data_IF_530384860256
#
_entry.id   IF_530384860256
#
_cell.length_a   1.000
_cell.length_b   1.000
_cell.length_c   1.000
_cell.angle_alpha   90.00
_cell.angle_beta   90.00
_cell.angle_gamma   90.00
#
_symmetry.space_group_name_H-M   'P 1'
#
loop_
_entity.id
_entity.type
_entity.pdbx_description
1 polymer ?
#
# COMPACT_ATOMS: atom_id res chain seq x y z
N UNK A 1 -38.32 17.74 -5.73
CA UNK A 1 -37.01 17.19 -5.38
C UNK A 1 -36.09 16.95 -6.16
N UNK A 2 -34.92 17.41 -5.85
CA UNK A 2 -33.50 17.65 -6.91
C UNK A 2 -32.94 16.22 -6.19
N UNK A 3 -32.93 15.02 -7.58
CA UNK A 3 -32.37 13.41 -7.14
C UNK A 3 -30.58 14.25 -6.89
N UNK A 4 -30.78 13.38 -5.75
CA UNK A 4 -28.80 13.70 -5.61
C UNK A 4 -28.06 13.18 -6.93
N UNK A 5 -27.51 14.17 -7.22
CA UNK A 5 -26.28 14.13 -7.91
C UNK A 5 -25.35 12.88 -7.34
N UNK A 6 -25.80 11.64 -7.93
CA UNK A 6 -24.16 10.54 -7.26
C UNK A 6 -23.33 10.99 -8.64
N UNK A 7 -22.25 11.92 -8.11
CA UNK A 7 -20.73 11.73 -8.19
C UNK A 7 -20.45 10.78 -8.81
N UNK A 8 -19.51 10.71 -10.01
CA UNK A 8 -19.19 8.90 -10.63
C UNK A 8 -18.37 8.48 -9.45
N UNK A 9 -18.44 6.72 -9.41
CA UNK A 9 -17.79 6.38 -8.47
C UNK A 9 -15.98 6.57 -8.99
N UNK A 10 -15.16 6.87 -8.75
CA UNK A 10 -14.09 7.17 -8.83
C UNK A 10 -13.08 5.25 -9.78
N UNK A 11 -12.45 6.30 -10.64
CA UNK A 11 -11.83 4.97 -11.31
C UNK A 11 -10.26 4.69 -11.20
N UNK A 12 -10.30 3.27 -10.34
CA UNK A 12 -8.96 2.84 -10.22
C UNK A 12 -8.20 2.34 -10.89
N UNK A 13 -6.82 2.43 -10.88
CA UNK A 13 -6.17 1.92 -12.05
C UNK A 13 -4.88 1.06 -11.08
N UNK A 14 -5.15 -0.51 -11.52
CA UNK A 14 -4.48 -1.33 -10.77
C UNK A 14 -2.90 -1.89 -10.95
N UNK A 15 -2.12 -1.78 -11.29
CA UNK A 15 -0.65 -1.89 -12.02
C UNK A 15 -0.25 -2.97 -11.56
N UNK A 16 -0.71 -4.52 -12.01
CA UNK A 16 -0.37 -6.23 -11.16
C UNK A 16 -0.72 -6.84 -12.63
N UNK A 17 -0.36 -7.82 -11.75
CA UNK A 17 -1.06 -9.49 -12.80
C UNK A 17 -2.50 -9.47 -12.12
N UNK A 18 -3.19 -9.96 -13.07
CA UNK A 18 -4.65 -10.13 -12.57
C UNK A 18 -4.39 -11.67 -11.65
N UNK A 19 -3.56 -12.27 -11.76
CA UNK A 19 -3.70 -13.73 -10.61
C UNK A 19 -3.30 -13.06 -9.63
N UNK A 20 -2.52 -11.81 -9.15
CA UNK A 20 -1.83 -11.74 -7.58
C UNK A 20 -3.00 -10.70 -7.20
N UNK A 21 -3.97 -10.18 -8.06
CA UNK A 21 -4.68 -8.62 -7.76
C UNK A 21 -5.98 -9.09 -6.93
N UNK A 22 -6.59 -10.55 -7.12
CA UNK A 22 -8.12 -10.77 -7.21
C UNK A 22 -8.15 -9.88 -5.45
N UNK A 23 -7.48 -10.27 -4.37
CA UNK A 23 -7.73 -9.31 -3.07
C UNK A 23 -8.10 -7.79 -2.90
N UNK A 24 -7.27 -7.64 -3.46
CA UNK A 24 -7.14 -5.60 -4.56
C UNK A 24 -9.07 -5.65 -5.11
N UNK A 25 -9.03 -6.24 -5.87
CA UNK A 25 -10.26 -6.25 -6.59
C UNK A 25 -11.35 -6.25 -5.73
N UNK A 26 -11.38 -6.98 -5.22
CA UNK A 26 -12.75 -7.46 -4.17
C UNK A 26 -12.72 -6.17 -2.78
N UNK A 27 -11.71 -5.88 -2.73
CA UNK A 27 -11.60 -4.57 -1.82
C UNK A 27 -12.06 -3.81 -2.48
N UNK A 28 -12.12 -3.32 -3.33
CA UNK A 28 -12.57 -1.81 -4.43
C UNK A 28 -13.62 -1.97 -4.67
N UNK A 29 -14.33 -3.10 -5.37
CA UNK A 29 -15.65 -3.67 -5.76
C UNK A 29 -16.58 -3.68 -4.27
N UNK A 30 -16.31 -3.95 -2.99
CA UNK A 30 -16.71 -3.83 -1.90
C UNK A 30 -17.07 -2.18 -1.33
N UNK A 31 -16.14 -1.32 -1.66
CA UNK A 31 -15.95 -0.14 -1.86
C UNK A 31 -16.90 0.79 -2.44
N UNK A 32 -17.42 -0.31 -3.77
CA UNK A 32 -18.29 0.27 -4.83
C UNK A 32 -17.20 1.23 -5.35
N UNK A 33 -15.92 1.17 -5.98
CA UNK A 33 -15.30 0.99 -6.65
C UNK A 33 -14.95 1.07 -7.93
N UNK A 34 -14.95 1.87 -8.96
CA UNK A 34 -14.55 1.52 -10.39
C UNK A 34 -13.20 1.35 -10.47
N UNK A 35 -12.54 -0.15 -11.19
CA UNK A 35 -11.36 -0.29 -11.28
C UNK A 35 -10.85 -1.26 -12.33
N UNK A 36 -9.91 -1.11 -12.90
CA UNK A 36 -8.99 -1.71 -14.15
C UNK A 36 -7.94 -2.40 -13.72
N UNK A 37 -7.43 -3.43 -13.84
CA UNK A 37 -6.04 -4.56 -13.39
C UNK A 37 -5.34 -4.36 -14.67
N UNK A 38 -4.12 -3.88 -14.95
CA UNK A 38 -3.94 -3.30 -16.39
C UNK A 38 -2.17 -3.81 -15.89
N UNK A 39 -1.40 -4.13 -16.87
CA UNK A 39 -0.27 -3.78 -17.20
C UNK A 39 0.36 -2.49 -18.42
N UNK A 40 -0.96 -2.34 -19.11
CA UNK A 40 -0.61 -1.07 -20.15
C UNK A 40 -0.66 0.42 -19.20
N UNK A 41 0.52 0.82 -19.13
CA UNK A 41 0.83 2.42 -18.58
C UNK A 41 0.49 3.51 -19.68
N UNK A 42 -0.15 3.32 -20.88
CA UNK A 42 -0.31 4.37 -21.70
C UNK A 42 -1.89 4.72 -21.53
N UNK A 43 -2.49 3.84 -21.09
CA UNK A 43 -4.17 4.36 -20.98
C UNK A 43 -4.56 4.64 -19.85
N UNK A 44 -2.95 5.17 -18.35
CA UNK A 44 -3.53 5.26 -17.40
C UNK A 44 -4.10 6.93 -17.08
N UNK A 45 -3.70 7.62 -18.04
CA UNK A 45 -4.13 8.81 -17.80
C UNK A 45 -5.80 9.34 -17.42
N UNK A 46 -7.09 8.17 -18.00
CA UNK A 46 -8.27 7.95 -17.27
C UNK A 46 -8.37 7.82 -16.10
N UNK A 47 -7.76 7.20 -15.05
CA UNK A 47 -7.98 7.24 -14.01
C UNK A 47 -7.60 7.79 -12.84
N UNK A 48 -8.46 7.78 -11.91
CA UNK A 48 -8.47 9.10 -10.58
C UNK A 48 -7.14 8.39 -9.70
N UNK A 49 -7.21 7.54 -9.41
CA UNK A 49 -6.24 7.15 -8.48
C UNK A 49 -5.23 5.53 -9.34
N UNK A 50 -3.80 5.59 -8.06
CA UNK A 50 -3.26 4.82 -8.49
C UNK A 50 -3.23 3.55 -7.20
N UNK A 51 -3.68 2.17 -7.47
CA UNK A 51 -3.35 1.40 -6.84
C UNK A 51 -2.07 0.34 -7.03
N UNK A 52 -1.14 0.23 -5.81
CA UNK A 52 0.13 -0.41 -5.70
C UNK A 52 -0.20 -1.96 -5.30
N UNK A 53 -0.10 -3.22 -6.09
CA UNK A 53 -0.40 -4.09 -4.88
C UNK A 53 1.09 -4.44 -4.62
N UNK A 54 0.52 -5.36 -3.67
CA UNK A 54 1.81 -6.34 -2.68
C UNK A 54 2.26 -7.31 -4.13
N UNK A 55 3.49 -7.71 -3.76
CA UNK A 55 3.81 -9.37 -4.82
C UNK A 55 5.09 -9.52 -4.19
N UNK A 56 6.01 -10.52 -5.24
CA UNK A 56 7.27 -10.51 -4.92
C UNK A 56 8.35 -9.24 -4.81
N UNK A 57 9.29 -9.97 -4.24
CA UNK A 57 10.30 -8.50 -4.18
C UNK A 57 10.76 -7.65 -5.29
N UNK A 58 10.75 -6.12 -4.79
CA UNK A 58 11.33 -5.50 -5.79
C UNK A 58 13.09 -5.61 -6.37
N UNK A 59 13.10 -5.38 -7.48
CA UNK A 59 14.75 -5.44 -8.22
C UNK A 59 15.48 -4.69 -7.67
N UNK A 60 16.26 -5.20 -6.90
CA UNK A 60 17.55 -3.97 -5.96
C UNK A 60 17.91 -3.38 -7.17
N UNK A 61 18.49 -3.44 -8.03
CA UNK A 61 19.38 -2.84 -9.06
C UNK A 61 17.93 -1.37 -9.21
N UNK A 62 16.77 -0.92 -9.11
CA UNK A 62 16.34 0.01 -9.19
C UNK A 62 16.59 0.81 -7.85
N UNK A 63 17.15 0.47 -6.79
CA UNK A 63 17.21 0.86 -5.88
C UNK A 63 19.02 0.88 -5.09
N UNK A 64 19.89 0.74 -6.69
CA UNK A 64 21.32 1.06 -6.26
C UNK A 64 21.89 -0.45 -5.90
N UNK A 65 21.03 -1.34 -5.23
CA UNK A 65 21.66 -2.30 -5.00
C UNK A 65 21.67 -3.76 -5.94
N UNK A 66 23.22 -4.83 -4.94
CA UNK A 66 22.96 -5.94 -5.52
C UNK A 66 21.96 -7.07 -4.93
N UNK A 67 21.64 -7.75 -5.33
CA UNK A 67 20.59 -8.64 -4.68
C UNK A 67 21.62 -9.25 -3.68
N UNK A 68 20.77 -9.39 -2.35
CA UNK A 68 21.38 -9.45 -1.03
C UNK A 68 20.38 -10.84 -0.31
N UNK A 69 18.61 -11.04 -0.94
CA UNK A 69 18.08 -11.99 -0.27
C UNK A 69 16.77 -11.79 -1.10
N UNK A 70 16.24 -10.64 -1.68
CA UNK A 70 15.24 -10.91 -2.74
C UNK A 70 14.89 -11.84 -3.47
N UNK A 71 13.65 -11.96 -3.62
CA UNK A 71 13.16 -13.39 -4.13
C UNK A 71 11.80 -13.19 -4.93
N UNK A 72 11.65 -14.05 -5.89
CA UNK A 72 10.36 -13.64 -7.18
C UNK A 72 10.21 -12.71 -7.58
N UNK A 73 11.21 -12.02 -7.90
CA UNK A 73 11.72 -10.78 -8.63
C UNK A 73 10.83 -10.62 -10.13
N UNK A 74 9.68 -10.03 -10.52
CA UNK A 74 9.03 -9.39 -11.67
C UNK A 74 9.82 -8.11 -12.10
N UNK A 75 10.85 -7.96 -12.97
CA UNK A 75 11.79 -7.05 -13.65
C UNK A 75 10.34 -6.02 -14.40
N UNK A 76 9.78 -6.59 -15.29
CA UNK A 76 9.12 -5.93 -15.98
C UNK A 76 7.92 -5.55 -15.53
N UNK A 77 7.64 -6.48 -14.34
CA UNK A 77 5.79 -5.73 -13.55
C UNK A 77 6.91 -4.44 -13.08
N UNK A 78 7.74 -4.34 -11.92
CA UNK A 78 8.78 -3.41 -11.26
C UNK A 78 8.91 -2.46 -11.64
N UNK A 79 9.61 -2.21 -13.37
CA UNK A 79 9.39 -1.54 -14.33
C UNK A 79 7.83 -0.63 -14.33
N UNK A 80 6.97 -1.14 -14.58
CA UNK A 80 5.29 -1.07 -15.25
C UNK A 80 5.15 -0.07 -13.79
N UNK A 81 5.40 -0.38 -12.59
CA UNK A 81 4.67 0.14 -11.45
C UNK A 81 5.79 1.52 -10.92
N UNK A 82 6.70 1.74 -11.31
CA UNK A 82 8.14 2.41 -11.33
C UNK A 82 7.21 3.70 -12.24
N UNK A 83 6.91 3.41 -13.64
CA UNK A 83 6.78 4.36 -14.75
C UNK A 83 5.01 5.02 -13.86
N UNK A 84 4.09 4.14 -13.47
CA UNK A 84 2.81 4.30 -13.59
C UNK A 84 2.72 5.48 -12.19
N UNK A 85 3.93 5.01 -10.89
CA UNK A 85 4.24 5.57 -9.80
C UNK A 85 4.63 7.10 -9.95
N UNK A 86 5.15 7.29 -10.87
CA UNK A 86 6.08 8.74 -11.68
C UNK A 86 5.06 9.11 -12.72
N UNK A 87 4.34 8.97 -13.44
CA UNK A 87 2.79 9.49 -13.97
C UNK A 87 2.14 9.93 -13.34
N UNK A 88 1.37 9.11 -11.98
CA UNK A 88 0.43 9.84 -10.89
C UNK A 88 1.39 10.75 -10.16
N UNK A 89 2.57 10.49 -9.69
CA UNK A 89 3.01 11.53 -9.23
C UNK A 89 3.59 13.29 -9.63
N UNK A 90 3.46 12.96 -10.84
CA UNK A 90 3.38 14.48 -12.17
C UNK A 90 2.15 14.49 -12.11
N UNK A 91 1.64 13.88 -12.40
CA UNK A 91 0.14 14.70 -12.21
C UNK A 91 -0.50 14.86 -10.88
N UNK A 92 0.13 14.44 -9.76
CA UNK A 92 -0.60 14.83 -8.53
C UNK A 92 -1.67 14.24 -8.01
N UNK A 93 -1.84 12.75 -8.61
CA UNK A 93 -2.75 11.78 -8.25
C UNK A 93 -2.58 11.19 -7.58
N UNK A 94 -3.54 10.76 -6.28
CA UNK A 94 -3.82 9.76 -5.59
C UNK A 94 -3.09 8.79 -5.83
N UNK A 95 -2.19 8.13 -4.61
CA UNK A 95 -1.55 6.69 -4.71
C UNK A 95 -1.98 6.07 -3.83
N UNK A 96 -1.95 4.79 -3.84
CA UNK A 96 -1.98 3.72 -2.47
C UNK A 96 -1.11 2.95 -2.78
N UNK A 97 -0.02 2.67 -2.26
CA UNK A 97 0.95 1.33 -1.87
C UNK A 97 0.60 0.41 -1.29
N UNK A 98 0.70 -1.17 -1.16
CA UNK A 98 0.69 -2.26 -0.37
C UNK A 98 1.68 -2.97 -0.04
N UNK A 99 2.48 -2.91 0.41
CA UNK A 99 3.30 -3.79 1.55
C UNK A 99 3.93 -3.85 -0.45
N UNK A 100 4.17 -4.52 -1.07
CA UNK A 100 5.88 -4.00 -2.22
C UNK A 100 5.42 -2.88 -2.79
N UNK A 101 4.59 -2.91 -3.17
CA UNK A 101 3.41 -1.29 -3.57
C UNK A 101 4.09 0.23 -2.49
N UNK A 102 4.15 0.11 -1.09
CA UNK A 102 4.71 1.08 -0.42
C UNK A 102 6.21 0.79 -0.66
N UNK A 103 7.08 0.05 -0.89
CA UNK A 103 8.29 0.28 -1.33
C UNK A 103 8.69 0.49 -2.72
N UNK A 104 7.81 0.04 -3.85
CA UNK A 104 7.63 0.97 -4.94
C UNK A 104 7.85 2.41 -4.94
N UNK A 105 6.94 3.00 -4.00
CA UNK A 105 6.73 4.57 -4.22
C UNK A 105 8.08 4.69 -3.35
N UNK A 106 8.62 4.28 -2.45
CA UNK A 106 9.60 4.48 -1.81
C UNK A 106 10.72 4.78 -2.98
N UNK A 107 11.50 3.59 -3.64
CA UNK A 107 11.93 3.50 -4.18
C UNK A 107 12.13 4.61 -5.40
N UNK A 108 10.70 4.84 -6.42
CA UNK A 108 10.23 5.97 -6.97
C UNK A 108 11.09 7.32 -6.34
N UNK A 109 10.95 7.38 -5.08
CA UNK A 109 11.15 8.83 -4.84
C UNK A 109 12.96 8.50 -4.36
N UNK A 110 13.46 7.67 -4.83
CA UNK A 110 14.75 7.40 -4.51
C UNK A 110 14.83 7.06 -3.08
N UNK A 111 14.11 6.33 -2.49
CA UNK A 111 14.54 5.47 -1.13
C UNK A 111 15.04 4.10 -1.50
N UNK A 112 15.50 3.22 -0.64
CA UNK A 112 15.99 2.13 -0.68
C UNK A 112 15.16 1.02 -0.06
N UNK A 113 15.20 0.02 -0.16
CA UNK A 113 15.09 -1.63 0.60
C UNK A 113 15.76 -2.54 1.39
N UNK A 114 15.17 -2.31 2.62
CA UNK A 114 16.35 -3.74 3.53
C UNK A 114 15.52 -5.05 2.62
N UNK A 115 16.35 -5.33 1.66
CA UNK A 115 16.05 -6.94 1.28
C UNK A 115 15.63 -8.04 1.68
N UNK A 116 16.09 -7.98 3.16
CA UNK A 116 15.69 -9.10 4.25
C UNK A 116 15.52 -8.21 5.90
N UNK A 117 15.00 -8.44 6.35
CA UNK A 117 14.70 -7.81 8.05
C UNK A 117 15.04 -9.16 8.79
N UNK A 118 16.32 -8.75 9.77
CA UNK A 118 16.56 -9.99 10.82
C UNK A 118 15.89 -10.68 11.75
N UNK A 119 14.30 -9.77 12.29
CA UNK A 119 13.38 -10.28 12.19
C UNK A 119 12.14 -11.02 11.65
N UNK A 120 12.79 -11.25 10.22
CA UNK A 120 11.45 -11.75 9.51
C UNK A 120 10.63 -12.86 9.89
N UNK A 121 10.53 -13.58 10.75
CA UNK A 121 9.71 -14.71 11.88
C UNK A 121 8.69 -14.12 12.69
N UNK A 122 8.99 -12.50 12.64
CA UNK A 122 8.25 -11.78 12.84
C UNK A 122 6.97 -11.41 12.32
N UNK A 123 7.31 -10.83 11.02
CA UNK A 123 6.37 -10.58 10.10
C UNK A 123 6.39 -11.01 8.47
N UNK A 124 6.79 -12.61 8.08
CA UNK A 124 6.86 -12.74 7.17
C UNK A 124 5.53 -14.08 7.25
N UNK A 125 4.74 -14.01 6.35
CA UNK A 125 3.75 -15.03 6.12
C UNK A 125 4.05 -16.65 6.17
N UNK A 126 3.51 -17.19 7.01
CA UNK A 126 3.81 -18.78 7.31
C UNK A 126 2.76 -19.55 7.76
N UNK A 127 1.88 -20.42 6.57
CA UNK A 127 0.45 -20.63 6.63
C UNK A 127 -0.61 -19.44 7.23
N UNK A 128 -0.23 -18.40 6.69
CA UNK A 128 -0.98 -17.05 7.42
C UNK A 128 -0.66 -15.94 7.55
N UNK A 129 -1.07 -14.74 7.78
CA UNK A 129 -0.90 -13.49 7.84
C UNK A 129 -0.31 -13.67 9.45
N UNK A 130 0.57 -12.93 9.99
CA UNK A 130 0.85 -12.64 11.74
C UNK A 130 0.29 -11.36 11.65
N UNK A 131 -0.17 -11.31 12.84
CA UNK A 131 -0.82 -9.80 13.30
C UNK A 131 0.16 -9.38 14.57
N UNK A 132 0.42 -8.31 14.64
CA UNK A 132 1.39 -7.40 15.45
C UNK A 132 0.62 -5.94 15.59
N UNK A 133 1.19 -5.56 17.01
CA UNK A 133 1.01 -3.98 17.37
C UNK A 133 2.07 -3.10 16.58
N UNK A 134 1.28 -2.14 16.49
CA UNK A 134 1.87 -0.86 15.44
C UNK A 134 2.03 0.36 16.27
N UNK A 135 2.66 1.30 15.76
CA UNK A 135 2.68 3.07 16.74
C UNK A 135 2.15 3.97 15.58
N UNK A 136 1.13 4.64 15.29
CA UNK A 136 0.65 5.79 14.60
C UNK A 136 1.30 6.81 15.36
N UNK A 137 1.86 8.03 14.22
CA UNK A 137 2.09 9.10 14.55
C UNK A 137 0.88 9.83 14.63
N UNK A 138 1.33 10.74 15.82
CA UNK A 138 -0.24 11.48 16.34
C UNK A 138 -0.42 12.30 15.48
N UNK A 139 0.15 13.20 14.59
CA UNK A 139 -0.60 13.96 13.48
C UNK A 139 -0.62 13.67 12.25
N UNK A 140 -0.94 12.08 12.37
CA UNK A 140 -0.84 11.51 10.90
C UNK A 140 -2.58 10.95 10.29
N UNK A 141 -2.70 10.87 9.67
CA UNK A 141 -4.35 10.47 8.85
C UNK A 141 -4.66 9.05 9.83
N UNK A 142 -3.62 8.11 9.31
CA UNK A 142 -4.02 7.06 10.22
C UNK A 142 -4.13 7.06 11.90
N UNK A 143 -3.82 8.12 12.36
CA UNK A 143 -4.01 8.42 13.74
C UNK A 143 -5.77 8.56 13.67
N UNK A 144 -6.53 9.52 12.99
CA UNK A 144 -7.65 9.54 13.12
C UNK A 144 -8.35 8.20 12.40
N UNK A 145 -7.47 7.47 11.40
CA UNK A 145 -8.64 6.16 11.41
C UNK A 145 -8.45 5.35 12.44
N UNK A 146 -7.57 4.58 13.08
CA UNK A 146 -6.78 3.98 14.00
C UNK A 146 -6.60 3.99 15.22
N UNK A 147 -6.44 5.34 15.50
CA UNK A 147 -5.90 5.53 16.82
C UNK A 147 -4.50 4.89 17.14
N UNK A 148 -3.83 5.30 17.83
CA UNK A 148 -1.86 5.27 18.34
C UNK A 148 -1.95 4.12 17.88
N UNK A 149 -2.48 2.51 18.34
CA UNK A 149 -1.77 1.68 18.20
C UNK A 149 -2.89 0.39 17.62
N UNK A 150 -3.03 0.25 16.44
CA UNK A 150 -3.62 -0.36 15.89
C UNK A 150 -2.83 -2.02 15.67
N UNK A 151 -3.92 -2.85 15.74
CA UNK A 151 -3.22 -4.01 15.12
C UNK A 151 -3.59 -4.48 14.28
N UNK A 152 -2.39 -4.80 13.22
CA UNK A 152 -2.36 -5.04 11.96
C UNK A 152 -1.53 -6.16 11.46
N UNK A 153 -2.46 -6.55 9.72
CA UNK A 153 -1.67 -8.08 9.89
C UNK A 153 0.13 -8.20 9.05
N UNK A 154 0.94 -8.93 8.73
CA UNK A 154 2.06 -8.77 8.04
C UNK A 154 2.33 -10.02 7.07
N UNK A 155 2.81 -9.83 6.38
CA UNK A 155 3.16 -11.21 5.28
C UNK A 155 4.55 -10.52 4.70
N UNK A 156 5.57 -9.97 4.76
CA UNK A 156 6.96 -8.99 4.63
C UNK A 156 8.02 -10.00 5.11
N UNK A 157 9.17 -9.99 4.03
CA UNK A 157 10.53 -10.10 4.94
C UNK A 157 11.28 -9.25 4.23
N UNK A 158 10.90 -8.07 3.72
CA UNK A 158 11.19 -6.56 3.38
C UNK A 158 11.23 -5.72 4.15
N UNK A 159 11.49 -4.37 4.13
CA UNK A 159 10.52 -3.27 4.47
C UNK A 159 11.50 -2.37 3.82
N UNK A 160 11.08 -0.47 3.95
CA UNK A 160 11.59 0.49 3.60
C UNK A 160 12.76 0.69 4.15
N UNK A 161 13.88 0.98 3.74
CA UNK A 161 15.18 0.90 4.09
C UNK A 161 15.22 2.84 4.63
N UNK A 162 16.14 3.12 3.57
CA UNK A 162 16.21 4.84 3.27
C UNK A 162 15.16 5.32 3.15
N UNK A 163 14.58 6.89 3.20
CA UNK A 163 13.02 7.28 2.93
C UNK A 163 13.61 8.03 1.42
N UNK A 164 12.62 7.84 0.20
CA UNK A 164 12.74 8.56 -0.50
C UNK A 164 12.40 10.22 0.10
N UNK A 165 12.78 11.06 -1.38
CA UNK A 165 12.54 12.16 -1.51
C UNK A 165 10.94 12.93 -0.81
N UNK A 166 11.05 13.79 0.21
CA UNK A 166 9.48 14.06 0.73
C UNK A 166 8.59 13.57 1.18
N UNK A 167 9.21 11.76 1.33
CA UNK A 167 8.40 10.86 2.11
C UNK A 167 8.40 11.48 3.90
N UNK A 168 7.16 10.83 4.94
CA UNK A 168 7.09 11.17 5.97
C UNK A 168 6.70 9.11 6.65
N UNK A 169 7.67 8.93 7.28
CA UNK A 169 7.00 8.01 8.84
C UNK A 169 5.51 8.20 9.35
N UNK A 170 4.88 7.77 8.46
CA UNK A 170 3.54 8.13 9.68
C UNK A 170 3.03 6.43 10.54
N UNK A 171 3.50 5.34 10.47
CA UNK A 171 3.54 4.27 11.41
C UNK A 171 4.87 2.84 11.33
N UNK A 172 4.69 2.67 12.31
CA UNK A 172 5.93 1.51 12.64
C UNK A 172 5.38 0.74 13.55
N UNK A 173 6.28 -0.81 13.47
CA UNK A 173 6.41 -1.46 14.64
C UNK A 173 6.77 -1.53 15.48
N UNK A 174 6.67 -2.37 16.72
CA UNK A 174 6.99 -2.23 17.69
C UNK A 174 9.14 -2.36 17.79
N UNK A 175 9.72 -3.17 16.76
CA UNK A 175 11.04 -3.22 16.35
C UNK A 175 11.70 -2.21 15.60
N UNK A 176 10.49 -1.30 14.95
CA UNK A 176 10.79 -0.11 14.37
C UNK A 176 10.86 -0.39 12.97
N UNK A 177 10.49 -1.40 12.46
CA UNK A 177 10.21 -1.94 10.89
C UNK A 177 9.09 -0.54 10.63
N UNK A 178 9.20 -0.04 9.52
CA UNK A 178 8.39 1.04 9.07
C UNK A 178 6.82 0.27 8.20
N UNK A 179 6.20 0.58 8.59
CA UNK A 179 4.84 0.09 8.47
C UNK A 179 3.81 0.98 8.00
N UNK A 180 4.20 2.12 7.56
CA UNK A 180 3.22 3.18 7.00
C UNK A 180 4.39 4.52 6.40
N UNK A 181 4.27 4.97 5.38
CA UNK A 181 4.91 6.31 4.72
C UNK A 181 3.53 7.27 4.17
N UNK A 182 3.80 8.28 4.19
CA UNK A 182 2.55 9.42 3.71
C UNK A 182 3.86 10.52 2.79
N UNK A 183 3.81 10.77 1.67
CA UNK A 183 4.09 12.34 0.79
C UNK A 183 3.66 13.10 1.63
N UNK A 184 4.58 14.29 2.31
CA UNK A 184 4.16 15.66 2.65
C UNK A 184 2.87 16.70 2.28
N UNK A 185 3.49 16.39 0.46
CA UNK A 185 2.39 17.53 0.17
C UNK A 185 1.73 17.04 -1.24
N UNK A 186 1.97 15.65 -1.95
CA UNK A 186 0.63 14.68 -2.62
C UNK A 186 0.22 14.02 -1.79
N UNK A 187 -0.93 14.11 -2.64
CA UNK A 187 -1.51 12.70 -2.41
C UNK A 187 -1.45 10.99 -2.08
N UNK A 188 -0.15 10.85 -1.56
CA UNK A 188 0.56 9.49 -2.03
C UNK A 188 1.04 8.70 -0.17
N UNK A 189 0.23 7.37 -0.18
CA UNK A 189 0.40 6.78 0.97
C UNK A 189 0.76 5.18 0.61
N UNK A 190 1.24 4.82 1.55
CA UNK A 190 1.71 3.72 1.69
C UNK A 190 1.57 2.48 2.86
N UNK A 191 0.92 1.59 2.94
CA UNK A 191 1.12 0.63 3.82
C UNK A 191 1.83 -0.53 3.96
N UNK A 192 3.20 -1.22 4.95
CA UNK A 192 3.45 -2.67 4.45
C UNK A 192 2.63 -3.80 4.57
N UNK A 193 1.66 -3.67 5.77
CA UNK A 193 0.46 -4.17 5.93
C UNK A 193 -0.78 -4.79 5.11
N UNK A 194 -1.33 -5.41 5.02
CA UNK A 194 -2.34 -6.17 3.79
C UNK A 194 -3.62 -5.88 4.14
N UNK A 195 -4.23 -4.20 4.15
CA UNK A 195 -5.78 -3.82 4.46
C UNK A 195 -6.54 -4.47 3.79
N UNK A 196 -6.41 -5.39 2.56
CA UNK A 196 -7.33 -5.94 1.58
C UNK A 196 -7.94 -7.29 2.60
N UNK A 197 -7.06 -7.45 3.29
CA UNK A 197 -6.93 -9.25 4.07
C UNK A 197 -7.46 -8.87 5.44
N UNK A 198 -7.98 -7.72 5.89
CA UNK A 198 -8.16 -6.93 6.99
C UNK A 198 -10.21 -5.93 7.49
N UNK A 199 -10.36 -6.44 6.39
CA UNK A 199 -12.00 -6.36 6.73
C UNK A 199 -12.68 -7.24 7.58
N UNK A 200 -13.87 -6.64 8.28
CA UNK A 200 -14.01 -7.44 8.99
C UNK A 200 -14.25 -9.16 9.54
N UNK A 201 -15.10 -9.17 7.85
CA UNK A 201 -15.47 -10.86 7.95
C UNK A 201 -14.13 -11.54 7.66
N UNK A 202 -12.99 -11.03 7.19
CA UNK A 202 -11.59 -11.84 7.17
C UNK A 202 -11.00 -12.05 8.57
N UNK A 203 -11.16 -11.07 9.04
CA UNK A 203 -10.48 -11.33 10.92
C UNK A 203 -11.49 -12.52 12.15
N UNK A 204 -10.71 -13.77 11.98
CA UNK A 204 -11.51 -14.10 12.31
C UNK A 204 -10.81 -14.18 14.04
N UNK A 205 -9.46 -14.21 14.72
CA UNK A 205 -8.80 -14.25 15.61
C UNK A 205 -8.06 -13.25 15.94
N UNK A 206 -8.84 -12.60 16.94
CA UNK A 206 -8.10 -11.34 17.58
C UNK A 206 -8.03 -11.47 18.76
N UNK A 207 -6.44 -10.98 19.49
CA UNK A 207 -5.72 -11.09 20.76
C UNK A 207 -7.01 -10.07 21.52
N UNK A 208 -7.17 -10.81 22.77
CA UNK A 208 -7.58 -9.86 23.84
C UNK A 208 -7.25 -8.56 23.87
N UNK A 209 -7.87 -7.53 23.69
CA UNK A 209 -7.34 -6.14 23.99
C UNK A 209 -6.34 -5.63 23.13
N UNK A 210 -6.77 -5.95 21.80
CA UNK A 210 -6.11 -5.32 21.10
C UNK A 210 -7.59 -4.75 19.88
N UNK A 211 -6.76 -4.12 19.34
CA UNK A 211 -8.32 -3.70 18.30
C UNK A 211 -7.07 -3.08 16.09
N UNK A 212 -8.00 -4.44 15.61
CA UNK A 212 -7.58 -4.17 14.22
C UNK A 212 -8.07 -3.47 13.18
N UNK A 213 -6.51 -2.78 12.95
CA UNK A 213 -7.18 -2.22 11.81
C UNK A 213 -8.09 -2.56 10.98
N UNK A 214 -9.46 -1.83 10.89
CA UNK A 214 -10.33 -1.94 9.91
C UNK A 214 -9.59 -1.54 8.61
N UNK A 215 -9.32 -2.37 7.70
CA UNK A 215 -9.25 -2.29 5.94
C UNK A 215 -9.76 -1.35 5.58
N UNK A 216 -11.08 -1.14 5.68
CA UNK A 216 -11.98 -0.56 4.77
C UNK A 216 -11.68 0.75 4.90
N UNK A 217 -11.58 1.15 6.29
CA UNK A 217 -11.42 2.71 6.59
C UNK A 217 -10.05 3.49 5.70
N UNK A 218 -8.64 2.51 5.63
CA UNK A 218 -7.85 2.94 4.51
C UNK A 218 -8.39 3.51 3.01
N UNK A 219 -9.04 2.03 2.37
CA UNK A 219 -9.70 2.08 1.16
C UNK A 219 -10.67 3.18 1.16
N UNK A 220 -11.49 3.58 2.41
CA UNK A 220 -12.50 4.78 2.08
C UNK A 220 -11.79 5.93 2.00
N UNK A 221 -10.47 6.33 2.62
CA UNK A 221 -9.60 7.27 2.43
C UNK A 221 -8.95 8.02 1.31
N UNK A 222 -8.26 6.75 0.91
CA UNK A 222 -7.75 6.63 -0.33
C UNK A 222 -8.66 6.97 -1.22
N UNK A 223 -9.79 6.46 -1.75
CA UNK A 223 -11.14 7.02 -2.69
C UNK A 223 -11.83 7.82 -2.33
N UNK A 224 -11.48 8.52 -0.78
CA UNK A 224 -11.91 10.26 -1.04
C UNK A 224 -11.08 10.91 -1.42
N UNK A 225 -9.93 10.40 -1.61
CA UNK A 225 -8.67 11.46 -2.14
C UNK A 225 -8.90 11.66 -3.80
N UNK A 226 -9.38 10.32 -4.43
CA UNK A 226 -9.60 10.00 -5.99
C UNK A 226 -11.11 11.05 -6.64
N UNK A 227 -11.66 11.37 -5.62
CA UNK A 227 -12.90 12.23 -5.63
C UNK A 227 -13.13 13.39 -5.35
N UNK A 228 -11.63 14.07 -5.37
CA UNK A 228 -11.06 15.65 -4.75
C UNK A 228 -11.17 16.29 -5.97
N UNK A 229 -10.55 15.71 -7.13
CA UNK A 229 -10.33 16.50 -8.16
C UNK A 229 -11.47 17.01 -9.30
#
# INVERSE_FOLDING_TARGET
>A
MMQPTHSPSPKIAIVGRSKDTVNYENALRDMGADFLTTLDTGGLAGFDGLLLPGGGDITPAFFGQKNQGSKNIDVELDILQLQATELFLTWKRPVLGICKGMQVINVCLGGTVIQHIKESGRHAWDNGDKLHPTRVQPDSFLADLYGPHPLTNSAHHQAVGALGRDLTVIQTADDGIIEGIAHKTLPVVGVQWHPERMFPDFIRHIPAGHHPADGRLLFSYFLSMCGSI
#
